data_IF_452092598789
#
_entry.id   IF_452092598789
#
_cell.length_a   1.000
_cell.length_b   1.000
_cell.length_c   1.000
_cell.angle_alpha   90.00
_cell.angle_beta   90.00
_cell.angle_gamma   90.00
#
_symmetry.space_group_name_H-M   'P 1'
#
loop_
_entity.id
_entity.type
_entity.pdbx_description
1 polymer ?
#
# COMPACT_ATOMS: atom_id res chain seq x y z
N UNK A 1 -8.85 -15.54 1.50
CA UNK A 1 -9.10 -13.86 1.53
C UNK A 1 -10.48 -14.16 0.96
N UNK A 2 -11.09 -14.62 -0.16
CA UNK A 2 -12.69 -14.56 -0.85
C UNK A 2 -13.42 -15.23 -0.02
N UNK A 3 -13.42 -16.34 0.48
CA UNK A 3 -14.63 -16.54 1.37
C UNK A 3 -14.45 -15.84 2.98
N UNK A 4 -13.40 -15.55 3.01
CA UNK A 4 -13.48 -14.39 4.42
C UNK A 4 -13.93 -12.86 4.22
N UNK A 5 -13.48 -12.30 2.83
CA UNK A 5 -13.83 -11.37 2.87
C UNK A 5 -12.81 -10.59 3.40
N UNK A 6 -11.53 -10.66 3.10
CA UNK A 6 -9.81 -10.35 3.15
C UNK A 6 -9.66 -9.06 2.29
N UNK A 7 -9.12 -7.88 2.87
CA UNK A 7 -8.11 -6.92 2.04
C UNK A 7 -7.12 -7.17 1.53
N UNK A 8 -6.41 -7.71 3.19
CA UNK A 8 -5.42 -7.55 3.71
C UNK A 8 -5.19 -9.34 4.32
N UNK A 9 -4.35 -9.67 4.30
CA UNK A 9 -3.67 -11.20 4.80
C UNK A 9 -2.46 -11.37 5.07
N UNK A 10 -1.97 -11.27 6.52
CA UNK A 10 -0.85 -11.74 7.07
C UNK A 10 -0.33 -12.93 6.30
N UNK A 11 0.79 -13.54 6.70
CA UNK A 11 0.72 -15.01 6.36
C UNK A 11 2.02 -15.18 7.40
N UNK A 12 2.47 -16.15 7.87
CA UNK A 12 3.77 -16.60 8.75
C UNK A 12 4.59 -17.82 8.03
N UNK A 13 5.57 -18.02 8.79
CA UNK A 13 5.55 -19.89 8.57
C UNK A 13 5.79 -19.73 6.74
N UNK A 14 5.73 -19.16 5.85
CA UNK A 14 6.22 -18.81 4.02
C UNK A 14 6.94 -20.28 4.10
N UNK A 15 7.58 -20.49 4.83
CA UNK A 15 9.20 -21.30 4.16
C UNK A 15 10.02 -20.79 2.92
N UNK A 16 9.83 -19.64 2.37
CA UNK A 16 10.05 -18.84 1.35
C UNK A 16 11.80 -18.32 1.30
N UNK A 17 12.32 -18.61 -0.19
CA UNK A 17 13.40 -17.92 0.09
C UNK A 17 13.54 -16.19 -0.69
N UNK A 18 14.57 -15.13 -0.60
CA UNK A 18 14.51 -14.09 -1.06
C UNK A 18 13.22 -13.39 -0.95
N UNK A 19 13.33 -12.11 -0.97
CA UNK A 19 12.79 -10.75 -0.99
C UNK A 19 11.68 -10.74 -2.24
N UNK A 20 10.43 -10.38 -2.45
CA UNK A 20 10.28 -9.87 -3.63
C UNK A 20 8.48 -10.14 -3.68
N UNK A 21 7.51 -9.51 -4.67
CA UNK A 21 6.30 -9.60 -4.91
C UNK A 21 5.88 -10.43 -6.13
N UNK A 22 4.69 -11.05 -5.82
CA UNK A 22 4.27 -11.79 -7.03
C UNK A 22 2.71 -11.86 -7.81
N UNK A 23 2.29 -11.47 -8.40
CA UNK A 23 0.94 -11.12 -8.79
C UNK A 23 0.09 -13.07 -9.06
N UNK A 24 -1.01 -13.12 -8.14
CA UNK A 24 -1.41 -14.73 -8.50
C UNK A 24 -2.42 -14.68 -9.05
N UNK A 25 -2.56 -15.56 -10.21
CA UNK A 25 -3.66 -15.61 -11.35
C UNK A 25 -5.09 -14.82 -10.94
N UNK A 26 -5.38 -15.55 -9.98
CA UNK A 26 -6.31 -15.05 -8.84
C UNK A 26 -6.69 -13.52 -8.82
N UNK A 27 -5.48 -12.52 -9.37
CA UNK A 27 -5.02 -10.86 -9.14
C UNK A 27 -4.87 -10.71 -7.70
N UNK A 28 -4.55 -11.13 -6.77
CA UNK A 28 -3.93 -10.89 -5.43
C UNK A 28 -1.93 -10.44 -6.06
N UNK A 29 -2.06 -9.55 -5.08
CA UNK A 29 -0.56 -9.55 -5.31
C UNK A 29 -0.15 -10.24 -3.63
N UNK A 30 0.83 -11.23 -3.48
CA UNK A 30 1.52 -11.56 -2.80
C UNK A 30 3.10 -10.62 -2.83
N UNK A 31 3.05 -10.05 -0.75
CA UNK A 31 4.79 -9.88 -1.03
C UNK A 31 5.53 -10.91 0.03
N UNK A 32 5.99 -10.66 -0.12
CA UNK A 32 7.10 -11.78 0.53
C UNK A 32 8.40 -11.94 0.91
N UNK A 33 8.78 -12.22 2.33
CA UNK A 33 10.19 -12.07 2.57
C UNK A 33 10.65 -13.33 3.04
N UNK A 34 11.81 -13.44 2.80
CA UNK A 34 12.60 -14.96 3.33
C UNK A 34 13.71 -14.86 3.55
N UNK A 35 14.45 -15.61 3.74
CA UNK A 35 16.35 -15.64 3.85
C UNK A 35 16.92 -16.03 2.01
N UNK A 36 17.66 -14.37 2.09
CA UNK A 36 18.36 -14.16 0.68
C UNK A 36 19.22 -15.37 0.22
N UNK A 37 19.61 -16.11 1.05
CA UNK A 37 20.89 -17.15 0.67
C UNK A 37 19.84 -18.36 0.29
N UNK A 38 20.48 -18.94 -0.88
CA UNK A 38 19.43 -19.93 -1.80
C UNK A 38 19.60 -21.54 -0.55
N UNK A 39 20.57 -21.87 0.11
CA UNK A 39 21.07 -22.71 1.03
C UNK A 39 20.10 -22.37 1.99
N UNK A 40 20.33 -21.41 2.64
CA UNK A 40 19.88 -21.02 4.18
C UNK A 40 18.03 -22.34 4.34
N UNK A 41 18.05 -22.81 5.60
CA UNK A 41 17.13 -23.16 5.69
C UNK A 41 15.61 -22.61 5.77
N UNK A 42 14.74 -23.05 4.65
CA UNK A 42 13.50 -22.83 4.89
C UNK A 42 12.82 -23.10 5.80
N UNK A 43 13.02 -22.59 7.16
CA UNK A 43 12.68 -22.49 8.49
C UNK A 43 11.49 -21.17 8.97
N UNK A 44 11.69 -19.96 8.17
CA UNK A 44 11.26 -18.55 8.51
C UNK A 44 10.47 -18.11 7.28
N UNK A 45 9.79 -17.07 7.41
CA UNK A 45 9.46 -16.38 6.12
C UNK A 45 8.02 -15.63 6.27
N UNK A 46 8.14 -14.35 5.85
CA UNK A 46 6.77 -13.83 6.41
C UNK A 46 5.59 -13.48 4.95
N UNK A 47 4.57 -13.14 5.25
CA UNK A 47 4.11 -12.46 3.62
C UNK A 47 2.67 -12.15 3.50
N UNK A 48 2.34 -11.01 3.02
CA UNK A 48 1.43 -10.55 2.86
C UNK A 48 0.33 -10.18 1.38
N UNK A 49 -0.86 -11.10 1.11
CA UNK A 49 -1.38 -11.22 0.58
C UNK A 49 -2.52 -9.87 0.55
N UNK A 50 -2.49 -9.38 -0.30
CA UNK A 50 -3.49 -8.18 -0.79
C UNK A 50 -4.32 -8.17 -1.99
N UNK A 51 -5.30 -7.52 -1.45
CA UNK A 51 -6.61 -7.74 -2.54
C UNK A 51 -6.00 -6.13 -3.81
N UNK A 52 -7.13 -6.78 -4.81
CA UNK A 52 -7.31 -5.63 -5.75
C UNK A 52 -7.16 -4.31 -5.00
N UNK A 53 -7.80 -4.27 -4.22
CA UNK A 53 -8.37 -2.87 -3.41
C UNK A 53 -7.33 -2.10 -2.75
N UNK A 54 -6.41 -3.38 -1.55
CA UNK A 54 -5.68 -2.98 -0.91
C UNK A 54 -4.48 -2.90 -1.98
N UNK A 55 -4.22 -3.47 -2.87
CA UNK A 55 -2.88 -3.48 -3.74
C UNK A 55 -2.98 -2.01 -4.27
N UNK A 56 -4.17 -1.37 -4.33
CA UNK A 56 -4.00 0.12 -4.86
C UNK A 56 -4.02 1.40 -4.15
N UNK A 57 -4.15 0.81 -2.79
CA UNK A 57 -3.71 1.82 -1.98
C UNK A 57 -2.53 1.40 -1.11
N UNK A 58 -1.93 0.52 -1.42
CA UNK A 58 -0.05 0.30 -1.09
C UNK A 58 0.56 0.86 -2.04
N UNK A 59 1.36 1.99 -1.07
CA UNK A 59 2.36 3.09 -1.04
C UNK A 59 3.63 2.40 -1.37
N UNK A 60 3.98 1.43 -0.96
CA UNK A 60 5.32 0.68 -1.28
C UNK A 60 5.39 -0.03 0.08
N UNK A 61 6.43 -0.90 0.27
CA UNK A 61 6.61 -2.17 1.43
C UNK A 61 8.19 -2.52 1.30
N UNK A 62 8.26 -2.73 2.67
CA UNK A 62 9.71 -2.89 2.93
C UNK A 62 10.07 -4.45 3.98
N UNK A 63 10.94 -5.25 2.85
CA UNK A 63 11.65 -6.30 4.35
C UNK A 63 11.91 -5.60 5.18
N UNK A 64 12.01 -6.56 6.61
CA UNK A 64 13.00 -6.32 7.52
C UNK A 64 13.79 -7.60 8.20
N UNK A 65 14.17 -8.39 7.33
CA UNK A 65 14.23 -9.67 7.53
C UNK A 65 13.22 -10.63 7.28
N UNK A 66 13.58 -11.95 7.31
CA UNK A 66 13.10 -12.84 6.68
C UNK A 66 11.72 -12.80 8.02
N UNK A 67 11.63 -12.23 8.91
CA UNK A 67 10.67 -12.33 9.95
C UNK A 67 9.59 -10.87 10.14
N UNK A 68 9.77 -9.64 9.03
CA UNK A 68 9.02 -8.65 9.28
C UNK A 68 8.67 -8.04 7.96
N UNK A 69 7.75 -7.78 7.67
CA UNK A 69 7.69 -7.13 6.55
C UNK A 69 6.65 -5.68 7.29
N UNK A 70 6.91 -4.45 6.45
CA UNK A 70 6.03 -3.29 6.52
C UNK A 70 5.40 -2.95 5.59
N UNK A 71 4.42 -2.48 5.47
CA UNK A 71 3.50 -2.16 4.26
C UNK A 71 2.44 -1.01 4.51
N UNK A 72 3.07 0.23 4.29
CA UNK A 72 2.31 1.61 4.19
C UNK A 72 1.21 1.90 3.23
N UNK A 73 -0.57 1.92 3.42
CA UNK A 73 -1.67 2.09 2.85
C UNK A 73 -1.83 3.39 2.66
N UNK A 74 -2.23 4.31 1.78
CA UNK A 74 -3.21 5.68 1.87
C UNK A 74 -4.51 5.07 2.14
N UNK A 75 -5.12 5.70 3.29
CA UNK A 75 -6.47 6.05 3.64
C UNK A 75 -7.39 7.19 2.61
N UNK A 76 -8.52 6.81 3.16
CA UNK A 76 -9.70 7.84 2.26
C UNK A 76 -9.52 9.18 2.89
N UNK A 77 -9.39 8.65 4.86
CA UNK A 77 -8.87 10.04 5.51
C UNK A 77 -7.47 10.62 5.05
N UNK A 78 -7.77 12.08 4.43
CA UNK A 78 -6.89 13.25 4.19
C UNK A 78 -5.48 13.05 5.56
N UNK A 79 -4.22 13.36 4.80
CA UNK A 79 -3.10 13.20 5.87
C UNK A 79 -2.96 11.80 6.92
N UNK A 80 -3.76 11.20 6.84
CA UNK A 80 -3.61 9.64 7.28
C UNK A 80 -3.60 8.87 6.63
N UNK A 81 -2.06 8.40 6.88
CA UNK A 81 -1.71 6.62 6.49
C UNK A 81 -2.07 5.14 7.40
N UNK A 82 -1.53 4.57 6.98
CA UNK A 82 -2.54 2.85 7.49
C UNK A 82 -1.02 2.36 7.16
N UNK A 83 0.43 1.95 8.45
CA UNK A 83 1.03 0.78 8.28
C UNK A 83 0.74 -0.67 8.57
N UNK A 84 0.98 -1.72 7.97
CA UNK A 84 0.49 -2.48 8.50
C UNK A 84 2.06 -3.54 8.78
N UNK A 85 2.66 -3.72 9.80
CA UNK A 85 3.67 -4.63 9.78
C UNK A 85 3.41 -6.25 10.25
N UNK A 86 4.16 -7.10 9.42
CA UNK A 86 3.25 -8.56 9.52
C UNK A 86 4.61 -9.02 10.13
N UNK A 87 4.58 -9.49 11.47
CA UNK A 87 5.21 -10.90 12.02
C UNK A 87 5.28 -11.82 12.36
N UNK A 88 6.76 -12.65 11.69
CA UNK A 88 6.49 -14.12 13.08
C UNK A 88 7.93 -14.20 13.62
N UNK A 89 7.82 -14.10 15.13
CA UNK A 89 8.65 -13.79 16.31
C UNK A 89 9.03 -15.50 16.46
N UNK A 90 10.73 -15.11 16.63
CA UNK A 90 11.55 -16.66 16.99
C UNK A 90 10.51 -17.41 17.80
N UNK A 91 10.66 -18.61 17.91
CA UNK A 91 10.12 -19.82 19.00
C UNK A 91 10.96 -19.18 20.27
N UNK A 92 10.16 -19.77 21.59
CA UNK A 92 10.68 -19.99 22.59
C UNK A 92 11.99 -20.71 22.55
N UNK A 93 12.29 -21.68 21.59
CA UNK A 93 13.64 -22.57 21.91
C UNK A 93 14.63 -21.96 21.10
N UNK A 94 14.52 -20.43 20.39
CA UNK A 94 15.77 -19.85 20.17
C UNK A 94 16.25 -19.17 21.02
N UNK A 95 17.82 -18.91 20.84
CA UNK A 95 18.56 -18.43 22.25
C UNK A 95 18.12 -16.62 22.39
N UNK A 96 18.53 -15.91 23.17
CA UNK A 96 17.74 -14.85 23.66
C UNK A 96 18.27 -13.79 23.12
N UNK A 97 19.61 -13.47 22.70
CA UNK A 97 20.27 -12.95 21.76
C UNK A 97 19.37 -12.55 20.06
N UNK A 98 18.92 -14.05 20.07
CA UNK A 98 17.94 -13.74 18.52
C UNK A 98 16.52 -13.08 18.67
N UNK A 99 15.95 -13.46 19.97
CA UNK A 99 14.42 -12.94 20.29
C UNK A 99 14.95 -11.40 20.30
N UNK A 100 15.41 -10.72 21.15
CA UNK A 100 16.42 -9.33 21.88
C UNK A 100 16.72 -8.77 20.14
N UNK A 101 17.64 -9.02 19.15
CA UNK A 101 17.21 -8.63 18.22
C UNK A 101 16.26 -8.21 17.01
N UNK A 102 15.15 -9.70 17.34
CA UNK A 102 14.30 -9.76 16.61
C UNK A 102 13.33 -8.31 17.16
N UNK A 103 13.12 -8.51 18.83
CA UNK A 103 11.96 -7.39 19.56
C UNK A 103 12.78 -5.84 19.49
N UNK A 104 13.80 -5.77 19.38
CA UNK A 104 14.76 -3.88 19.19
C UNK A 104 14.58 -3.71 17.78
N UNK A 105 14.89 -4.65 16.78
CA UNK A 105 14.26 -4.09 15.29
C UNK A 105 12.88 -4.12 15.47
N UNK A 106 11.72 -4.54 15.55
CA UNK A 106 10.60 -4.85 15.75
C UNK A 106 10.41 -3.12 16.07
N UNK A 107 10.79 -2.86 17.76
CA UNK A 107 10.77 -1.54 17.74
C UNK A 107 11.00 -0.51 16.94
N UNK A 108 12.04 -0.35 16.64
CA UNK A 108 12.75 0.50 15.64
C UNK A 108 12.19 0.86 14.54
N UNK A 109 11.19 -0.39 14.31
CA UNK A 109 10.20 -0.29 12.90
C UNK A 109 8.99 0.49 13.03
N UNK A 110 8.58 0.23 14.81
CA UNK A 110 7.12 0.85 15.13
C UNK A 110 7.70 2.46 15.38
N UNK A 111 8.95 3.04 15.95
CA UNK A 111 9.03 4.28 16.11
C UNK A 111 8.81 5.14 15.08
N UNK A 112 9.64 4.38 13.73
CA UNK A 112 9.29 4.78 12.68
C UNK A 112 7.98 5.39 11.60
N UNK A 113 7.21 4.55 12.46
CA UNK A 113 5.44 4.96 12.06
C UNK A 113 4.96 6.48 12.45
N UNK A 114 4.79 7.31 11.71
CA UNK A 114 4.35 8.76 12.38
C UNK A 114 3.17 8.24 13.68
N UNK A 115 3.04 8.94 14.26
CA UNK A 115 2.26 9.10 15.38
C UNK A 115 0.97 9.36 15.22
N UNK A 116 0.39 10.15 13.67
CA UNK A 116 -0.66 11.23 13.98
C UNK A 116 -1.71 9.30 12.56
N UNK A 117 -0.43 8.43 12.03
CA UNK A 117 -0.99 7.94 11.11
C UNK A 117 -1.55 6.33 12.21
N UNK A 118 -2.43 5.59 11.35
CA UNK A 118 -2.52 3.95 11.33
C UNK A 118 -1.64 3.01 11.88
N UNK A 119 -1.27 2.42 12.49
CA UNK A 119 -0.58 1.56 13.00
C UNK A 119 -0.86 0.54 13.00
N UNK A 120 -1.11 -1.14 12.46
CA UNK A 120 -1.48 -2.09 12.82
C UNK A 120 -0.25 -3.17 12.94
N UNK A 121 0.40 -3.72 14.37
CA UNK A 121 0.82 -4.71 13.51
C UNK A 121 0.10 -5.83 14.14
N UNK A 122 0.66 -6.99 13.40
CA UNK A 122 0.01 -8.08 13.15
C UNK A 122 0.81 -9.46 12.81
N UNK A 123 0.45 -10.66 13.00
CA UNK A 123 1.34 -11.66 12.60
C UNK A 123 1.46 -12.79 14.11
N UNK A 124 2.46 -13.45 13.76
CA UNK A 124 2.29 -14.54 15.23
C UNK A 124 4.01 -14.21 16.23
N UNK A 125 3.62 -14.26 17.40
CA UNK A 125 4.22 -13.83 17.88
C UNK A 125 5.25 -14.71 18.64
N UNK A 126 4.81 -16.11 18.75
CA UNK A 126 4.72 -17.45 19.98
C UNK A 126 4.63 -16.76 20.78
N UNK A 127 3.90 -15.88 21.38
CA UNK A 127 3.56 -14.53 22.26
C UNK A 127 2.79 -15.13 23.21
N UNK A 128 2.84 -15.99 24.71
CA UNK A 128 1.42 -16.35 25.49
C UNK A 128 1.48 -15.29 26.35
N UNK A 129 0.49 -14.63 26.56
CA UNK A 129 0.37 -12.61 27.63
C UNK A 129 -0.26 -13.57 28.48
N UNK A 130 -0.70 -14.34 28.54
CA UNK A 130 -1.67 -14.94 30.08
C UNK A 130 -2.93 -13.89 30.71
N UNK A 131 -3.39 -14.69 31.39
CA UNK A 131 -4.56 -13.78 32.31
C UNK A 131 -4.30 -12.42 32.61
N UNK A 132 -3.15 -12.68 33.99
CA UNK A 132 -2.30 -11.96 34.42
C UNK A 132 -2.18 -10.14 33.84
N UNK A 133 -3.34 -9.24 34.03
CA UNK A 133 -2.61 -7.98 33.01
C UNK A 133 -1.86 -6.92 33.91
N UNK A 134 -1.63 -7.34 35.44
CA UNK A 134 -0.95 -6.33 35.90
C UNK A 134 0.28 -5.24 35.54
N UNK A 135 -0.60 -4.35 35.40
CA UNK A 135 1.08 -3.42 34.85
C UNK A 135 0.65 -3.14 33.23
N UNK A 136 -0.51 -3.95 32.43
CA UNK A 136 -0.68 -3.79 31.47
C UNK A 136 -2.15 -3.54 31.37
N UNK A 137 -2.76 -3.14 32.36
CA UNK A 137 -4.36 -2.92 31.79
C UNK A 137 -4.77 -2.13 31.03
N UNK A 138 -3.70 -1.20 30.81
CA UNK A 138 -4.28 0.10 29.64
C UNK A 138 -4.23 -0.88 28.18
N UNK A 139 -3.08 -1.65 28.01
CA UNK A 139 -2.82 -2.45 26.62
C UNK A 139 -3.88 -3.97 26.32
N UNK A 140 -3.80 -4.58 27.25
CA UNK A 140 -4.53 -5.92 27.16
C UNK A 140 -5.02 -6.35 28.37
N UNK A 141 -6.32 -7.23 27.66
CA UNK A 141 -7.17 -7.68 28.99
C UNK A 141 -6.91 -9.15 29.25
N UNK A 142 -7.59 -9.67 30.01
CA UNK A 142 -7.70 -10.62 31.32
C UNK A 142 -7.75 -11.76 30.67
N UNK A 143 -7.95 -12.01 29.30
CA UNK A 143 -8.11 -13.26 28.16
C UNK A 143 -7.40 -13.63 27.76
N UNK A 144 -5.96 -13.40 27.29
CA UNK A 144 -5.04 -14.42 27.74
C UNK A 144 -4.88 -15.90 28.03
N UNK A 145 -4.44 -16.50 26.86
CA UNK A 145 -4.40 -18.33 27.32
C UNK A 145 -3.45 -18.79 28.09
N UNK A 146 -2.65 -19.50 29.05
CA UNK A 146 -1.93 -20.19 29.50
C UNK A 146 -0.95 -19.35 30.49
N UNK A 147 -0.24 -19.26 30.64
CA UNK A 147 1.23 -18.68 31.89
C UNK A 147 1.93 -17.67 30.85
N UNK A 148 2.56 -17.01 31.14
CA UNK A 148 2.74 -15.96 30.55
C UNK A 148 4.38 -16.67 30.24
N UNK A 149 4.75 -16.37 28.61
CA UNK A 149 5.79 -16.86 28.68
C UNK A 149 6.89 -15.79 28.42
N UNK A 150 8.32 -15.88 27.98
CA UNK A 150 9.02 -14.82 27.85
C UNK A 150 8.75 -14.05 26.30
N UNK A 151 8.45 -14.57 25.33
CA UNK A 151 8.00 -13.67 24.36
C UNK A 151 6.68 -13.01 24.47
N UNK A 152 5.22 -13.32 25.78
CA UNK A 152 4.78 -12.38 26.09
C UNK A 152 5.41 -11.42 26.27
N UNK A 153 5.99 -11.70 27.46
CA UNK A 153 6.44 -10.26 28.34
C UNK A 153 6.92 -9.26 27.32
N UNK A 154 7.81 -9.68 26.54
CA UNK A 154 8.88 -9.01 25.14
C UNK A 154 7.47 -8.30 24.55
N UNK A 155 6.77 -8.86 24.28
CA UNK A 155 5.47 -8.57 23.31
C UNK A 155 4.10 -7.01 24.30
N UNK A 156 3.98 -7.79 25.33
CA UNK A 156 3.70 -6.82 26.28
C UNK A 156 4.45 -5.30 26.45
N UNK A 157 5.50 -5.57 26.30
CA UNK A 157 6.24 -4.38 26.89
C UNK A 157 6.37 -3.38 25.80
N UNK A 158 6.59 -4.37 24.24
CA UNK A 158 6.74 -3.16 23.11
C UNK A 158 5.28 -2.78 23.13
N UNK A 159 4.03 -3.43 23.27
CA UNK A 159 2.76 -3.02 23.07
C UNK A 159 2.16 -1.95 24.23
N UNK A 160 2.71 -2.04 25.40
CA UNK A 160 3.07 -0.77 26.57
C UNK A 160 3.99 0.44 25.92
N UNK A 161 5.15 0.44 25.63
CA UNK A 161 5.81 1.04 25.16
C UNK A 161 5.52 2.12 23.81
N UNK A 162 4.62 1.19 23.15
CA UNK A 162 4.25 2.28 21.88
C UNK A 162 2.47 2.31 21.95
N UNK A 163 2.15 2.26 22.93
CA UNK A 163 0.53 2.30 22.70
C UNK A 163 0.12 1.83 21.88
N UNK A 164 -0.03 0.83 21.69
CA UNK A 164 -0.64 -0.48 20.86
C UNK A 164 -1.42 -1.16 22.31
N UNK A 165 -2.47 -1.98 21.98
CA UNK A 165 -3.57 -2.47 21.90
C UNK A 165 -4.12 -3.02 21.22
N UNK A 166 -4.13 -4.65 21.80
CA UNK A 166 -5.13 -5.92 21.22
C UNK A 166 -6.74 -6.05 21.67
N UNK A 167 -7.75 -5.78 20.84
CA UNK A 167 -8.54 -5.59 20.32
C UNK A 167 -9.53 -6.49 20.79
N UNK A 168 -9.53 -7.30 21.80
CA UNK A 168 -10.89 -7.72 21.82
C UNK A 168 -10.69 -9.00 23.00
N UNK A 169 -11.63 -9.47 24.00
CA UNK A 169 -11.82 -9.28 25.59
C UNK A 169 -12.42 -10.69 25.22
N UNK A 170 -12.23 -11.93 24.30
CA UNK A 170 -13.21 -13.41 23.95
C UNK A 170 -12.42 -14.25 23.51
N UNK A 171 -11.64 -13.86 22.68
CA UNK A 171 -10.68 -14.66 21.87
C UNK A 171 -9.78 -15.56 22.55
N UNK A 172 -9.90 -16.98 22.07
CA UNK A 172 -9.30 -18.24 22.78
C UNK A 172 -7.52 -18.65 22.54
N UNK A 173 -7.22 -17.67 21.10
CA UNK A 173 -6.06 -17.92 20.53
C UNK A 173 -4.31 -17.63 21.07
N UNK A 174 -3.43 -18.38 21.11
CA UNK A 174 -2.58 -17.97 22.45
C UNK A 174 -1.18 -17.46 21.74
N UNK A 175 -0.90 -17.55 20.56
CA UNK A 175 0.22 -16.60 19.79
C UNK A 175 0.25 -15.93 18.89
N UNK A 176 -0.92 -15.81 18.14
CA UNK A 176 -1.01 -14.80 17.00
C UNK A 176 -2.05 -13.87 17.40
N UNK A 177 -1.20 -12.39 17.53
CA UNK A 177 -2.14 -11.36 17.56
C UNK A 177 -2.34 -10.09 16.49
N UNK A 178 -3.48 -9.35 17.00
CA UNK A 178 -3.10 -8.12 16.16
C UNK A 178 -3.19 -6.91 17.41
N UNK A 179 -2.43 -6.01 16.72
CA UNK A 179 -2.48 -4.43 17.70
C UNK A 179 -2.70 -3.52 17.06
N UNK A 180 -3.59 -2.60 17.67
CA UNK A 180 -3.22 -1.40 16.81
C UNK A 180 -2.69 -0.11 18.03
N UNK A 181 -2.72 0.79 17.30
CA UNK A 181 -2.36 2.42 17.96
C UNK A 181 -3.97 2.51 19.01
N UNK A 182 -3.15 3.22 19.97
CA UNK A 182 -4.56 3.32 21.60
C UNK A 182 -5.54 4.71 20.56
N UNK A 183 -4.92 5.65 20.15
CA UNK A 183 -5.57 6.31 19.36
C UNK A 183 -6.66 6.06 17.90
N UNK A 184 -6.34 5.04 17.64
CA UNK A 184 -7.42 4.57 16.79
C UNK A 184 -7.92 3.41 17.21
N UNK A 185 -7.83 2.65 18.32
CA UNK A 185 -8.40 1.75 18.96
C UNK A 185 -9.99 1.71 18.22
N UNK A 186 -10.46 2.42 18.74
CA UNK A 186 -12.20 2.64 18.20
C UNK A 186 -12.50 2.29 16.67
N UNK A 187 -11.79 2.26 16.01
CA UNK A 187 -11.54 2.42 14.26
C UNK A 187 -11.70 0.25 14.52
N UNK A 188 -11.47 -0.06 15.30
CA UNK A 188 -11.70 -1.52 15.25
C UNK A 188 -13.53 -2.01 15.88
N UNK A 189 -13.93 -2.61 14.58
CA UNK A 189 -15.18 -3.27 14.97
C UNK A 189 -15.26 -4.05 15.89
N UNK A 190 -14.49 -5.57 15.25
CA UNK A 190 -14.23 -6.82 15.86
C UNK A 190 -13.27 -7.82 15.65
N UNK A 191 -12.70 -8.21 16.55
CA UNK A 191 -11.50 -9.62 16.35
C UNK A 191 -12.36 -10.33 16.92
N UNK A 192 -11.99 -11.65 15.87
CA UNK A 192 -12.13 -12.91 15.91
C UNK A 192 -11.32 -14.12 15.36
N UNK A 193 -11.51 -15.15 16.00
CA UNK A 193 -10.64 -16.14 15.49
C UNK A 193 -11.57 -16.91 14.67
N UNK A 194 -11.47 -17.20 12.97
CA UNK A 194 -11.80 -18.06 12.35
C UNK A 194 -11.36 -19.85 12.30
N UNK A 195 -12.24 -20.37 13.39
CA UNK A 195 -11.96 -22.06 13.22
C UNK A 195 -12.44 -22.72 11.85
N UNK A 196 -12.99 -22.06 11.03
CA UNK A 196 -13.78 -22.92 9.67
C UNK A 196 -12.16 -22.48 8.69
N UNK A 197 -11.96 -21.73 8.39
CA UNK A 197 -10.58 -21.75 7.47
C UNK A 197 -9.24 -23.31 7.75
N UNK A 198 -9.32 -23.45 7.02
CA UNK A 198 -8.33 -24.79 6.61
C UNK A 198 -7.24 -24.36 6.64
N UNK A 199 -6.56 -24.22 7.67
CA UNK A 199 -4.80 -23.99 8.45
C UNK A 199 -4.54 -24.98 9.38
N UNK A 200 -3.44 -24.86 9.06
CA UNK A 200 -2.58 -26.17 10.13
C UNK A 200 -3.43 -26.49 11.88
N UNK A 201 -3.58 -27.53 11.89
CA UNK A 201 -4.31 -27.58 13.48
C UNK A 201 -4.10 -26.51 14.22
N UNK A 202 -2.44 -26.34 14.96
CA UNK A 202 -1.77 -25.08 15.76
C UNK A 202 -2.22 -23.79 15.08
N UNK A 203 -2.61 -23.61 14.31
CA UNK A 203 -2.79 -21.72 14.04
C UNK A 203 -4.45 -22.15 13.36
N UNK A 204 -5.08 -20.57 14.14
CA UNK A 204 -6.90 -20.34 13.29
C UNK A 204 -6.44 -19.01 13.18
N UNK A 205 -7.25 -18.62 12.16
CA UNK A 205 -6.99 -17.17 11.16
C UNK A 205 -7.74 -16.24 12.27
N UNK A 206 -6.82 -15.29 12.85
CA UNK A 206 -7.15 -14.42 13.41
C UNK A 206 -8.00 -13.00 12.59
N UNK A 207 -9.04 -12.65 12.63
CA UNK A 207 -9.64 -11.93 11.96
C UNK A 207 -10.05 -10.31 12.57
N UNK A 208 -9.65 -9.01 12.12
CA UNK A 208 -10.30 -8.11 12.75
C UNK A 208 -11.03 -7.18 11.58
N UNK A 209 -11.96 -6.63 12.04
CA UNK A 209 -12.50 -5.80 11.08
C UNK A 209 -12.69 -4.52 11.75
N UNK A 210 -12.27 -3.33 10.78
CA UNK A 210 -12.08 -2.08 10.88
C UNK A 210 -12.98 -1.21 9.80
N UNK A 211 -13.55 0.09 10.40
CA UNK A 211 -13.93 1.27 9.76
C UNK A 211 -13.68 1.94 9.51
N UNK A 212 -11.99 2.17 9.30
CA UNK A 212 -11.12 2.57 7.97
C UNK A 212 -11.22 1.66 6.81
N UNK A 213 -11.69 3.06 5.40
CA UNK A 213 -11.51 2.54 4.45
C UNK A 213 -10.12 2.99 3.54
N UNK A 214 -9.76 2.06 2.48
CA UNK A 214 -8.15 2.17 2.23
C UNK A 214 -8.94 3.25 0.95
N UNK A 215 -7.87 4.07 0.11
CA UNK A 215 -8.06 5.00 -0.81
C UNK A 215 -7.20 4.29 -2.08
N UNK A 216 -8.10 4.10 -3.30
CA UNK A 216 -7.38 3.57 -4.21
C UNK A 216 -6.92 4.66 -4.82
N UNK A 217 -5.39 4.70 -4.85
CA UNK A 217 -4.31 5.18 -6.07
C UNK A 217 -5.05 5.05 -7.63
N UNK A 218 -5.00 6.00 -7.48
CA UNK A 218 -5.15 6.01 -9.55
C UNK A 218 -3.99 6.43 -9.87
N UNK A 219 -3.17 5.35 -10.66
CA UNK A 219 -2.73 5.44 -11.85
C UNK A 219 -2.91 5.73 -12.68
N UNK A 220 -4.09 7.23 -12.37
CA UNK A 220 -3.71 7.69 -14.13
C UNK A 220 -2.40 8.00 -14.41
N UNK A 221 -1.98 6.99 -15.35
CA UNK A 221 -0.90 7.42 -15.60
C UNK A 221 -1.12 8.98 -16.39
N UNK A 222 -0.76 10.15 -15.63
CA UNK A 222 -0.80 11.69 -15.79
C UNK A 222 -0.15 11.58 -17.06
N UNK A 223 -0.70 11.13 -18.10
CA UNK A 223 -0.80 12.38 -19.64
C UNK A 223 -1.38 13.30 -18.71
N UNK A 224 -0.09 14.21 -18.80
CA UNK A 224 -0.43 15.65 -18.68
C UNK A 224 -1.02 16.05 -19.63
N UNK A 225 -3.02 15.89 -20.19
CA UNK A 225 -3.08 16.60 -21.33
C UNK A 225 -2.76 17.63 -21.42
N UNK A 226 -1.49 17.91 -22.29
CA UNK A 226 -1.14 18.93 -22.69
C UNK A 226 -2.23 19.36 -23.69
N UNK A 227 -3.05 20.55 -23.45
CA UNK A 227 -4.20 20.62 -24.40
C UNK A 227 -3.35 21.72 -25.52
N UNK A 228 -3.51 21.33 -26.84
CA UNK A 228 -3.48 22.14 -27.83
C UNK A 228 -4.00 23.48 -27.66
N UNK A 229 -2.96 24.49 -28.06
CA UNK A 229 -3.71 26.16 -28.10
C UNK A 229 -4.75 26.14 -29.06
N UNK A 230 -5.68 26.23 -28.64
CA UNK A 230 -7.31 26.60 -29.68
C UNK A 230 -7.11 28.29 -30.08
N UNK A 231 -6.27 28.85 -29.23
CA UNK A 231 -6.57 30.32 -29.54
C UNK A 231 -6.28 30.72 -30.96
N UNK A 232 -4.89 29.89 -31.18
CA UNK A 232 -4.20 30.22 -32.80
C UNK A 232 -5.37 29.92 -33.77
N UNK A 233 -6.67 29.11 -33.51
CA UNK A 233 -7.42 28.94 -34.42
C UNK A 233 -8.73 30.07 -34.95
N UNK A 234 -8.36 30.86 -34.07
CA UNK A 234 -8.71 32.69 -33.91
C UNK A 234 -8.22 33.45 -34.89
N UNK A 235 -6.85 32.87 -35.71
CA UNK A 235 -6.21 33.54 -36.37
C UNK A 235 -6.43 32.93 -37.28
N UNK A 236 -6.67 34.22 -38.50
CA UNK A 236 -7.05 33.72 -40.27
C UNK A 236 -6.31 32.73 -40.79
N UNK A 237 -4.95 32.98 -40.59
CA UNK A 237 -3.90 32.30 -41.18
C UNK A 237 -3.46 31.32 -40.89
N UNK A 238 -3.59 30.84 -39.62
CA UNK A 238 -3.45 29.56 -38.71
C UNK A 238 -4.57 28.84 -38.90
N UNK A 239 -5.32 29.43 -39.08
CA UNK A 239 -6.61 28.57 -39.27
C UNK A 239 -6.84 28.17 -40.66
N UNK A 240 -6.58 28.86 -41.79
CA UNK A 240 -6.56 28.43 -43.21
C UNK A 240 -5.41 27.13 -43.46
N UNK A 241 -4.01 27.40 -42.51
CA UNK A 241 -3.17 26.26 -42.60
C UNK A 241 -3.08 25.47 -42.02
N UNK A 242 -3.98 25.22 -41.03
CA UNK A 242 -4.59 24.10 -40.09
C UNK A 242 -5.44 23.05 -40.87
N UNK A 243 -6.76 24.14 -41.88
CA UNK A 243 -7.43 22.85 -42.57
C UNK A 243 -6.35 22.34 -43.94
N UNK A 244 -5.50 23.61 -44.42
CA UNK A 244 -4.88 22.78 -45.54
C UNK A 244 -4.09 21.62 -45.11
N UNK A 245 -3.40 21.59 -44.54
CA UNK A 245 -2.49 20.76 -43.32
C UNK A 245 -3.25 19.28 -43.10
N UNK A 246 -4.33 19.33 -42.96
CA UNK A 246 -5.58 18.63 -42.04
C UNK A 246 -5.78 17.85 -43.12
N UNK A 247 -6.63 18.40 -44.39
CA UNK A 247 -7.10 18.08 -45.71
C UNK A 247 -6.23 17.13 -46.35
N UNK A 248 -4.98 17.35 -46.21
CA UNK A 248 -3.66 16.88 -47.11
C UNK A 248 -3.99 15.70 -46.60
N UNK A 249 -3.69 15.58 -45.05
CA UNK A 249 -3.12 14.44 -44.21
C UNK A 249 -4.39 13.10 -44.28
N UNK A 250 -5.51 13.76 -44.32
CA UNK A 250 -7.09 12.97 -44.53
C UNK A 250 -6.69 12.57 -45.86
N UNK A 251 -6.70 13.33 -47.15
CA UNK A 251 -6.58 12.77 -48.66
C UNK A 251 -5.07 11.68 -48.30
N UNK A 252 -3.91 11.62 -48.03
CA UNK A 252 -3.36 10.94 -47.83
C UNK A 252 -3.65 9.83 -47.14
N UNK A 253 -4.47 9.35 -45.92
CA UNK A 253 -4.75 8.78 -45.35
C UNK A 253 -5.84 7.88 -46.17
N UNK A 254 -7.28 8.60 -46.98
CA UNK A 254 -8.05 8.18 -47.68
C UNK A 254 -7.41 7.24 -48.31
N UNK A 255 -5.98 7.75 -49.19
CA UNK A 255 -5.93 6.92 -50.15
C UNK A 255 -4.99 5.42 -50.19
N UNK A 256 -4.61 5.93 -48.53
CA UNK A 256 -4.48 3.94 -48.22
C UNK A 256 -5.34 2.84 -47.49
N UNK A 257 -6.60 4.09 -47.30
CA UNK A 257 -7.34 2.92 -46.61
C UNK A 257 -8.26 2.21 -48.38
N UNK A 258 -7.77 2.78 -49.30
CA UNK A 258 -8.59 2.01 -50.59
C UNK A 258 -7.86 0.85 -51.00
N UNK A 259 -6.88 0.73 -50.14
CA UNK A 259 -5.96 -0.77 -50.24
C UNK A 259 -6.42 -1.62 -49.19
N UNK A 260 -6.90 -2.74 -49.48
CA UNK A 260 -6.75 -3.64 -48.62
C UNK A 260 -7.53 -3.41 -47.13
N UNK A 261 -8.07 -4.06 -46.50
CA UNK A 261 -8.19 -4.89 -45.34
C UNK A 261 -8.27 -4.33 -44.06
N UNK A 262 -8.84 -2.83 -44.29
CA UNK A 262 -8.21 -2.37 -42.39
C UNK A 262 -9.15 -2.37 -41.96
N UNK A 263 -9.37 -3.00 -40.46
CA UNK A 263 -10.13 -3.13 -39.18
C UNK A 263 -10.94 -1.74 -38.67
N UNK A 264 -12.09 -1.16 -38.27
CA UNK A 264 -12.37 -0.23 -37.37
C UNK A 264 -10.89 0.52 -36.62
N UNK A 265 -10.62 -0.46 -35.74
CA UNK A 265 -9.73 0.13 -34.89
C UNK A 265 -8.60 1.13 -35.27
N UNK A 266 -8.28 0.13 -36.83
CA UNK A 266 -6.84 0.56 -37.47
C UNK A 266 -7.71 2.46 -38.05
N UNK A 267 -8.82 2.13 -38.51
CA UNK A 267 -9.42 3.21 -39.43
C UNK A 267 -9.45 4.64 -38.15
N UNK A 268 -9.94 3.98 -37.55
CA UNK A 268 -9.97 5.24 -35.46
C UNK A 268 -8.80 5.61 -35.15
N UNK A 269 -7.49 4.44 -35.08
CA UNK A 269 -6.19 5.00 -34.96
C UNK A 269 -5.44 6.14 -36.12
N UNK A 270 -5.89 5.85 -37.32
CA UNK A 270 -5.18 6.81 -38.33
C UNK A 270 -6.15 7.87 -38.60
N UNK A 271 -7.48 8.14 -38.35
CA UNK A 271 -8.09 9.14 -37.90
C UNK A 271 -7.12 9.96 -37.01
N UNK A 272 -7.25 9.62 -35.75
CA UNK A 272 -6.59 10.25 -34.48
C UNK A 272 -5.20 10.30 -34.38
N UNK A 273 -4.59 9.76 -35.13
CA UNK A 273 -3.16 10.30 -35.58
C UNK A 273 -3.29 11.14 -36.81
N UNK A 274 -3.77 11.71 -38.05
CA UNK A 274 -3.90 13.08 -38.08
C UNK A 274 -3.82 13.89 -37.97
N UNK A 275 -5.45 13.89 -37.00
CA UNK A 275 -5.61 15.42 -36.18
C UNK A 275 -4.84 15.33 -35.61
N UNK A 276 -3.95 14.54 -34.17
CA UNK A 276 -3.44 14.74 -33.22
C UNK A 276 -1.67 15.26 -33.73
N UNK A 277 -1.58 14.56 -35.02
CA UNK A 277 -0.26 14.89 -35.58
C UNK A 277 -0.54 16.69 -36.02
N UNK A 278 -1.29 16.97 -36.50
CA UNK A 278 -1.90 18.04 -37.13
C UNK A 278 -2.24 19.38 -36.08
N UNK A 279 -2.36 18.91 -35.01
CA UNK A 279 -2.96 19.68 -33.60
C UNK A 279 -1.35 20.02 -33.11
N UNK A 280 0.14 19.21 -33.22
CA UNK A 280 0.83 19.51 -32.89
C UNK A 280 2.09 20.46 -33.69
N UNK A 281 1.80 20.09 -34.85
CA UNK A 281 2.66 20.93 -36.18
C UNK A 281 1.61 22.24 -36.17
N UNK A 282 0.75 22.92 -36.00
CA UNK A 282 -0.05 24.05 -36.02
C UNK A 282 -0.49 25.10 -35.29
N UNK A 283 -0.75 24.24 -34.28
CA UNK A 283 -1.61 24.46 -32.69
C UNK A 283 -0.26 24.46 -31.94
N UNK A 284 0.21 23.56 -31.44
CA UNK A 284 1.32 23.20 -30.21
C UNK A 284 0.86 23.45 -29.66
N UNK A 285 1.44 23.45 -27.86
CA UNK A 285 0.60 23.10 -26.67
C UNK A 285 0.92 23.89 -26.11
N UNK A 286 -0.49 24.44 -25.05
CA UNK A 286 -0.59 25.71 -24.42
C UNK A 286 0.63 25.88 -23.38
N UNK A 287 1.52 27.07 -23.38
CA UNK A 287 2.28 26.86 -22.40
C UNK A 287 1.79 27.48 -21.20
N UNK A 288 2.05 27.21 -19.95
CA UNK A 288 2.05 27.61 -18.69
C UNK A 288 2.95 28.50 -18.47
N UNK A 289 2.32 30.42 -17.95
CA UNK A 289 2.73 31.05 -18.27
C UNK A 289 2.70 30.96 -16.58
N UNK A 290 4.14 31.11 -15.90
CA UNK A 290 4.29 31.17 -14.25
C UNK A 290 3.83 32.86 -14.34
N UNK A 291 3.07 33.15 -13.13
CA UNK A 291 2.73 34.51 -12.96
C UNK A 291 4.24 34.86 -12.13
N UNK A 292 4.79 35.59 -12.62
CA UNK A 292 5.90 36.37 -11.76
C UNK A 292 5.34 36.80 -10.63
N UNK A 293 5.74 36.51 -9.45
CA UNK A 293 5.27 36.61 -8.17
C UNK A 293 5.66 37.61 -7.28
N UNK A 294 6.37 38.18 -8.23
CA UNK A 294 6.96 40.02 -7.87
C UNK A 294 6.67 40.57 -9.20
N UNK A 295 5.34 41.70 -9.22
CA UNK A 295 5.84 42.73 -9.86
C UNK A 295 6.73 43.67 -9.96
N UNK A 296 7.25 44.47 -10.90
CA UNK A 296 7.56 45.41 -10.42
C UNK A 296 7.27 46.60 -9.65
N UNK A 297 5.97 46.55 -9.36
CA UNK A 297 5.62 47.65 -8.66
C UNK A 297 5.95 46.97 -7.09
N UNK A 298 6.13 46.06 -7.34
CA UNK A 298 6.53 45.44 -5.80
C UNK A 298 7.63 45.87 -5.56
N UNK A 299 8.62 45.66 -6.61
CA UNK A 299 9.99 45.94 -6.01
C UNK A 299 9.85 47.72 -5.88
N UNK A 300 9.40 48.51 -7.14
CA UNK A 300 9.31 49.97 -6.60
C UNK A 300 8.97 50.38 -4.86
N UNK A 301 8.00 50.00 -5.04
CA UNK A 301 7.42 49.87 -3.27
C UNK A 301 8.45 49.31 -2.05
N UNK A 302 9.54 48.36 -2.15
CA UNK A 302 10.48 47.92 -1.45
C UNK A 302 11.67 48.83 -1.29
N UNK A 303 11.69 49.65 -2.37
CA UNK A 303 12.83 50.67 -2.49
C UNK A 303 12.28 52.12 -1.77
N UNK A 304 10.96 52.52 -1.73
CA UNK A 304 11.04 53.19 -1.51
C UNK A 304 10.40 53.32 0.52
N UNK A 305 11.09 52.13 1.06
CA UNK A 305 11.07 51.96 2.93
C UNK A 305 12.46 51.87 2.78
#
# INVERSE_FOLDING_TARGET
>A
MRRCNLEVLGISETHWTQVGQQRLTSGELLLYSGHEEKNAPRTQGVALMLSKQAQNALTGWESHGPRIIKAPFKTKKEGISMSIIQCYAPTNDYNEDAKDQFYNRLQSIIEKCPTKDLTILMGDFNAKVGTDNTGYEDIMGRQGLGERNENGERFANICAFNKLTSPDHITQNQIDHICINKTFRRTIEDVRTKRGADITPDHHLLVAKMKLKLKKHWTTGRTISQKFNTAFLQDTNKLNKFKIDLSNKFQAFHDLLNGVGTTVESNWKGIKEAITSTCHKVLGHKKHHHKEWITVDTLDKIQER
#
